data_IF_827236187673
#
_entry.id   IF_827236187673
#
_cell.length_a   1.000
_cell.length_b   1.000
_cell.length_c   1.000
_cell.angle_alpha   90.00
_cell.angle_beta   90.00
_cell.angle_gamma   90.00
#
_symmetry.space_group_name_H-M   'P 1'
#
loop_
_entity.id
_entity.type
_entity.pdbx_description
1 polymer ?
#
# COMPACT_ATOMS: atom_id res chain seq x y z
N UNK A 1 2.48 -8.37 -24.88
CA UNK A 1 1.22 -7.76 -23.81
C UNK A 1 1.61 -6.60 -23.17
N UNK A 2 1.06 -5.42 -22.90
CA UNK A 2 0.91 -3.98 -22.89
C UNK A 2 1.51 -4.14 -21.29
N UNK A 3 2.69 -3.73 -20.86
CA UNK A 3 2.54 -3.17 -19.41
C UNK A 3 1.54 -3.02 -18.69
N UNK A 4 1.20 -3.38 -17.42
CA UNK A 4 0.41 -2.49 -16.66
C UNK A 4 0.38 -1.18 -16.64
N UNK A 5 -0.80 -0.61 -16.64
CA UNK A 5 -0.38 1.19 -16.58
C UNK A 5 -0.28 1.51 -14.69
N UNK A 6 0.79 2.61 -14.68
CA UNK A 6 1.06 2.65 -13.57
C UNK A 6 -0.13 3.26 -12.93
N UNK A 7 -1.53 3.51 -13.13
CA UNK A 7 -2.80 3.51 -12.86
C UNK A 7 -3.11 2.48 -12.43
N UNK A 8 -3.09 1.43 -12.93
CA UNK A 8 -3.65 0.17 -12.41
C UNK A 8 -2.57 -0.55 -11.03
N UNK A 9 -1.20 -0.14 -10.73
CA UNK A 9 -0.66 -0.23 -9.80
C UNK A 9 -1.10 0.25 -8.62
N UNK A 10 -1.97 1.41 -9.09
CA UNK A 10 -2.12 2.24 -7.84
C UNK A 10 -3.81 2.01 -7.18
N UNK A 11 -4.37 1.77 -8.24
CA UNK A 11 -5.89 0.75 -8.40
C UNK A 11 -5.37 -0.63 -7.43
N UNK A 12 -4.54 -1.58 -7.59
CA UNK A 12 -4.42 -2.87 -7.38
C UNK A 12 -4.13 -2.73 -5.63
N UNK A 13 -3.06 -1.79 -5.04
CA UNK A 13 -2.57 -1.52 -4.25
C UNK A 13 -3.25 -1.12 -2.70
N UNK A 14 -4.52 0.24 -3.79
CA UNK A 14 -5.22 0.99 -2.94
C UNK A 14 -6.45 0.46 -2.61
N UNK A 15 -7.00 -0.94 -3.56
CA UNK A 15 -7.92 -2.19 -3.54
C UNK A 15 -7.73 -2.80 -2.33
N UNK A 16 -6.76 -3.08 -2.13
CA UNK A 16 -6.10 -4.51 -1.53
C UNK A 16 -5.71 -4.01 0.16
N UNK A 17 -5.21 -2.75 0.43
CA UNK A 17 -5.10 -1.99 1.06
C UNK A 17 -6.36 -1.58 1.97
N UNK A 18 -7.34 -0.84 1.40
CA UNK A 18 -8.99 -0.69 1.74
C UNK A 18 -9.08 -1.60 2.28
N UNK A 19 -9.18 -3.04 1.95
CA UNK A 19 -9.79 -4.02 2.28
C UNK A 19 -9.43 -4.32 3.78
N UNK A 20 -8.07 -4.72 3.78
CA UNK A 20 -7.17 -4.95 4.97
C UNK A 20 -6.93 -4.15 6.15
N UNK A 21 -7.03 -2.76 5.65
CA UNK A 21 -7.17 -1.62 6.89
C UNK A 21 -9.07 -1.91 7.13
N UNK A 22 -9.41 -2.24 6.82
CA UNK A 22 -11.13 -2.00 7.07
C UNK A 22 -11.31 -3.56 8.33
N UNK A 23 -10.45 -4.30 8.50
CA UNK A 23 -10.61 -5.44 9.23
C UNK A 23 -9.42 -5.53 10.81
N UNK A 24 -8.75 -4.15 10.71
CA UNK A 24 -7.72 -3.72 11.63
C UNK A 24 -7.91 -3.40 12.74
N UNK A 25 -8.13 -3.22 13.59
CA UNK A 25 -8.35 -2.81 15.08
C UNK A 25 -7.38 -1.42 15.09
N UNK A 26 -5.83 -1.88 14.91
CA UNK A 26 -4.95 -0.99 15.64
C UNK A 26 -3.98 -1.70 14.21
N UNK A 27 -3.03 -0.23 13.66
CA UNK A 27 -1.77 -0.12 12.07
C UNK A 27 -0.67 0.81 12.97
N UNK A 28 0.34 -0.13 13.21
CA UNK A 28 1.78 0.03 13.15
C UNK A 28 2.77 0.34 12.26
N UNK A 29 3.72 0.80 12.12
CA UNK A 29 4.67 1.27 11.07
C UNK A 29 4.98 -0.15 10.42
N UNK A 30 5.40 -1.29 11.39
CA UNK A 30 5.85 -2.37 10.80
C UNK A 30 4.80 -3.08 10.32
N UNK A 31 3.37 -3.05 10.62
CA UNK A 31 2.32 -3.66 9.92
C UNK A 31 1.96 -3.11 8.20
N UNK A 32 2.44 -1.39 8.74
CA UNK A 32 1.89 -0.83 7.42
C UNK A 32 2.90 -1.15 6.35
N UNK A 33 3.98 -1.45 6.60
CA UNK A 33 4.91 -1.97 5.66
C UNK A 33 4.91 -2.77 5.40
N UNK A 34 4.94 -4.53 5.84
CA UNK A 34 4.18 -5.64 5.66
C UNK A 34 2.97 -5.66 4.58
N UNK A 35 2.07 -4.71 4.80
CA UNK A 35 1.12 -4.46 3.37
C UNK A 35 1.38 -4.14 2.87
N UNK A 36 1.98 -2.97 2.47
CA UNK A 36 2.64 -2.16 1.09
C UNK A 36 3.56 -3.51 0.42
N UNK A 37 4.10 -3.86 1.24
CA UNK A 37 5.10 -4.90 0.44
C UNK A 37 4.23 -6.37 -0.02
N UNK A 38 3.33 -6.59 0.64
CA UNK A 38 2.03 -7.46 0.12
C UNK A 38 1.61 -6.63 -0.90
N UNK A 39 1.27 -5.83 -0.73
CA UNK A 39 0.19 -5.02 -1.98
C UNK A 39 1.00 -4.88 -3.31
N UNK A 40 1.85 -4.57 -3.01
CA UNK A 40 2.80 -5.00 -4.11
C UNK A 40 3.49 -5.79 -5.29
N UNK A 41 3.30 -7.30 -3.96
CA UNK A 41 3.85 -8.39 -4.77
C UNK A 41 2.37 -8.94 -5.36
N UNK A 42 1.39 -8.49 -5.02
CA UNK A 42 -0.02 -8.57 -5.97
C UNK A 42 0.08 -8.42 -6.92
N UNK A 43 0.81 -7.52 -7.51
CA UNK A 43 0.66 -6.57 -9.10
C UNK A 43 1.61 -7.40 -9.73
N UNK A 44 1.22 -8.27 -10.90
CA UNK A 44 1.62 -8.84 -11.93
C UNK A 44 2.52 -8.22 -12.39
N UNK A 45 3.59 -9.14 -12.69
CA UNK A 45 4.81 -9.16 -13.26
C UNK A 45 5.72 -7.90 -12.64
N UNK A 46 5.43 -7.50 -11.33
CA UNK A 46 6.35 -6.11 -10.85
C UNK A 46 7.10 -7.18 -9.78
N UNK A 47 8.01 -6.64 -10.05
CA UNK A 47 9.46 -7.39 -9.44
C UNK A 47 10.14 -6.30 -7.93
N UNK A 48 9.49 -6.84 -6.92
CA UNK A 48 9.43 -5.94 -5.73
C UNK A 48 10.73 -6.90 -5.30
N UNK A 49 12.23 -6.39 -5.84
CA UNK A 49 13.44 -6.96 -5.36
C UNK A 49 13.40 -7.24 -3.28
N UNK A 50 13.99 -8.48 -3.53
CA UNK A 50 13.55 -8.35 -1.50
C UNK A 50 14.84 -7.29 -1.17
N UNK A 51 14.84 -5.82 -1.16
CA UNK A 51 15.98 -4.99 -0.84
C UNK A 51 15.86 -4.88 0.03
N UNK A 52 16.12 -5.33 1.44
CA UNK A 52 16.14 -5.14 3.06
C UNK A 52 14.95 -4.54 3.46
N UNK A 53 14.38 -5.45 4.48
CA UNK A 53 12.87 -4.88 5.13
C UNK A 53 13.37 -3.74 5.80
N UNK A 54 13.97 -2.89 5.98
CA UNK A 54 14.40 -1.75 6.21
C UNK A 54 14.47 -0.22 5.38
N UNK A 55 14.94 -0.75 4.08
CA UNK A 55 14.79 0.19 3.13
C UNK A 55 13.53 0.99 2.76
N UNK A 56 13.80 2.31 3.19
CA UNK A 56 12.90 3.34 3.34
C UNK A 56 12.50 3.78 1.31
N UNK A 57 13.72 3.84 0.65
CA UNK A 57 13.86 3.67 -1.01
C UNK A 57 13.86 2.67 -1.80
N UNK A 58 12.49 2.43 -2.52
CA UNK A 58 12.87 1.03 -3.12
C UNK A 58 12.40 1.55 -4.63
N UNK A 59 13.11 0.93 -5.83
CA UNK A 59 13.10 0.85 -7.11
C UNK A 59 12.38 -0.49 -7.76
N UNK A 60 11.18 0.11 -8.16
CA UNK A 60 10.42 -0.90 -8.54
C UNK A 60 10.33 -1.35 -10.04
N UNK A 61 10.64 -2.45 -10.65
CA UNK A 61 10.59 -2.81 -12.39
C UNK A 61 9.38 -4.05 -12.72
N UNK A 62 9.36 -3.93 -13.43
CA UNK A 62 8.40 -4.76 -14.57
C UNK A 62 9.24 -5.75 -15.25
N UNK A 63 9.55 -7.06 -14.69
CA UNK A 63 9.67 -8.31 -15.33
C UNK A 63 9.84 -8.06 -17.27
N UNK A 64 8.69 -7.98 -17.19
CA UNK A 64 8.27 -8.13 -18.82
C UNK A 64 8.47 -6.72 -19.85
N UNK A 65 9.59 -5.46 -18.87
CA UNK A 65 9.19 -4.60 -19.28
C UNK A 65 10.79 -4.46 -20.34
N UNK A 66 10.51 -4.29 -21.86
CA UNK A 66 12.10 -4.35 -22.63
C UNK A 66 12.80 -2.78 -22.37
N UNK A 67 12.27 -1.80 -21.91
CA UNK A 67 12.99 -0.63 -21.42
C UNK A 67 13.83 -0.76 -19.60
N UNK A 68 13.32 -1.75 -19.53
CA UNK A 68 14.06 -1.93 -18.03
C UNK A 68 13.66 -1.01 -17.31
N UNK A 69 12.23 -0.43 -16.95
CA UNK A 69 11.97 0.93 -16.70
C UNK A 69 12.14 0.77 -15.04
N UNK A 70 12.91 2.17 -14.06
CA UNK A 70 12.91 1.55 -13.09
C UNK A 70 11.45 2.80 -12.35
N UNK A 71 10.98 2.70 -11.12
CA UNK A 71 9.81 3.39 -10.52
C UNK A 71 10.49 3.32 -9.23
N UNK A 72 10.46 4.58 -9.02
CA UNK A 72 11.27 5.27 -7.58
C UNK A 72 10.21 5.36 -6.70
N UNK A 73 9.98 4.62 -5.92
CA UNK A 73 9.13 4.04 -4.80
C UNK A 73 9.41 4.70 -3.04
N UNK A 74 8.78 5.22 -2.21
CA UNK A 74 9.36 5.76 -1.12
C UNK A 74 8.36 4.95 -0.17
N UNK A 75 8.88 4.07 0.29
CA UNK A 75 8.22 3.04 1.52
C UNK A 75 7.61 3.97 2.49
N UNK A 76 8.80 5.31 3.21
CA UNK A 76 7.99 6.04 3.76
C UNK A 76 7.19 6.69 3.77
N UNK A 77 6.90 7.14 2.62
CA UNK A 77 5.68 8.11 2.06
C UNK A 77 4.45 7.19 1.88
N UNK A 78 5.03 5.98 1.18
CA UNK A 78 3.21 5.22 1.77
C UNK A 78 2.92 4.89 2.97
N UNK A 79 4.08 4.56 3.82
CA UNK A 79 4.00 4.56 5.14
C UNK A 79 2.68 5.45 5.76
N UNK A 80 3.61 6.71 6.04
CA UNK A 80 2.94 7.65 5.90
C UNK A 80 1.16 8.00 5.69
N UNK A 81 1.34 8.07 4.24
CA UNK A 81 0.01 8.10 3.52
C UNK A 81 -0.88 6.94 4.00
N UNK A 82 -0.74 5.71 4.44
CA UNK A 82 -1.34 4.88 4.95
C UNK A 82 -1.87 5.06 6.18
N UNK A 83 -0.93 5.14 6.99
CA UNK A 83 -1.66 5.85 8.33
C UNK A 83 -2.31 6.90 8.71
N UNK A 84 -2.41 7.88 7.62
CA UNK A 84 -3.34 8.99 7.22
C UNK A 84 -4.40 8.53 7.09
N UNK A 85 -4.42 7.63 6.27
CA UNK A 85 -5.88 7.22 5.42
C UNK A 85 -6.41 6.21 6.67
N UNK A 86 -5.68 5.07 7.45
CA UNK A 86 -6.13 4.48 8.63
C UNK A 86 -6.47 5.38 9.76
N UNK A 87 -6.15 6.46 9.97
CA UNK A 87 -6.81 7.13 10.96
C UNK A 87 -7.60 7.64 11.10
N UNK A 88 -8.10 8.50 9.44
CA UNK A 88 -9.51 9.28 9.18
C UNK A 88 -10.55 8.09 8.74
N UNK A 89 -10.34 6.70 8.39
CA UNK A 89 -10.83 5.46 8.18
C UNK A 89 -11.76 5.92 9.42
N UNK A 90 -10.76 5.65 10.51
CA UNK A 90 -11.25 4.76 11.82
C UNK A 90 -11.79 5.93 12.62
N UNK A 91 -11.58 7.24 11.97
CA UNK A 91 -12.14 8.40 13.15
C UNK A 91 -13.80 8.35 12.26
N UNK A 92 -14.05 8.25 11.06
CA UNK A 92 -15.01 8.34 10.71
C UNK A 92 -16.08 6.86 11.24
N UNK A 93 -15.61 5.41 11.01
CA UNK A 93 -15.64 4.21 11.55
C UNK A 93 -16.31 5.04 13.22
N UNK A 94 -15.93 5.08 13.88
CA UNK A 94 -16.04 5.57 15.23
C UNK A 94 -17.29 6.77 15.19
N UNK A 95 -17.49 7.47 14.42
CA UNK A 95 -18.49 8.74 14.04
C UNK A 95 -19.54 8.21 13.91
N UNK A 96 -19.48 6.81 12.89
CA UNK A 96 -20.64 5.62 12.22
C UNK A 96 -21.68 4.96 13.07
N UNK A 97 -20.17 4.72 14.62
CA UNK A 97 -21.33 4.23 15.28
C UNK A 97 -22.43 4.62 16.41
N UNK A 98 -23.78 4.23 15.76
CA UNK A 98 -24.93 4.88 16.67
C UNK A 98 -24.64 4.56 18.23
N UNK A 99 -24.78 5.57 19.11
CA UNK A 99 -24.83 5.54 20.70
C UNK A 99 -23.72 5.74 21.31
N UNK A 100 -23.66 7.04 22.34
CA UNK A 100 -24.93 7.76 22.91
C UNK A 100 -24.84 8.91 23.25
N UNK A 101 -25.82 9.87 22.74
CA UNK A 101 -26.52 10.62 23.79
C UNK A 101 -27.08 10.14 24.99
N UNK A 102 -26.10 10.49 26.40
CA UNK A 102 -26.57 10.41 27.56
C UNK A 102 -25.95 11.39 28.67
#
# INVERSE_FOLDING_TARGET
>A
MSLPDQRAISLILFQYLSLRLSQMEDLDESTARTLILKGLSLIPGLNVEDSDKERNDLVLRFDDDPEEKEIPFSMRDAIDSLMVLWRDYSRLQNRSAPGGQS
#
